data_IF_095036014714
#
_entry.id   IF_095036014714
#
_cell.length_a   1.000
_cell.length_b   1.000
_cell.length_c   1.000
_cell.angle_alpha   90.00
_cell.angle_beta   90.00
_cell.angle_gamma   90.00
#
_symmetry.space_group_name_H-M   'P 1'
#
loop_
_entity.id
_entity.type
_entity.pdbx_description
1 polymer ?
#
# COMPACT_ATOMS: atom_id res chain seq x y z
N UNK A 1 -37.77 19.87 4.25
CA UNK A 1 -36.40 19.87 4.79
C UNK A 1 -34.99 19.11 4.11
N UNK A 2 -34.18 19.99 3.76
CA UNK A 2 -33.02 19.49 2.75
C UNK A 2 -31.86 19.15 3.90
N UNK A 3 -31.38 18.23 4.28
CA UNK A 3 -30.38 17.81 5.25
C UNK A 3 -29.60 16.80 5.00
N UNK A 4 -29.76 16.43 3.96
CA UNK A 4 -28.57 15.78 2.91
C UNK A 4 -27.69 15.71 2.16
N UNK A 5 -27.70 17.21 1.36
CA UNK A 5 -26.39 17.40 0.60
C UNK A 5 -25.15 17.76 1.52
N UNK A 6 -25.01 17.95 2.28
CA UNK A 6 -24.02 18.26 3.36
C UNK A 6 -23.27 17.12 4.08
N UNK A 7 -23.76 16.29 3.70
CA UNK A 7 -23.02 14.63 4.56
C UNK A 7 -22.42 13.84 3.18
N UNK A 8 -22.90 13.66 1.82
CA UNK A 8 -22.51 13.65 0.82
C UNK A 8 -21.02 14.03 0.25
N UNK A 9 -21.44 15.82 0.68
CA UNK A 9 -19.89 16.40 -0.37
C UNK A 9 -18.68 16.16 0.84
N UNK A 10 -18.94 15.68 2.40
CA UNK A 10 -18.08 15.40 3.23
C UNK A 10 -17.55 13.90 2.79
N UNK A 11 -18.56 13.02 2.93
CA UNK A 11 -17.98 11.46 2.26
C UNK A 11 -17.52 11.87 0.86
N UNK A 12 -17.18 12.31 -0.09
CA UNK A 12 -16.66 12.28 -0.99
C UNK A 12 -15.17 12.71 -0.93
N UNK A 13 -15.17 13.82 -0.02
CA UNK A 13 -13.83 14.23 0.46
C UNK A 13 -13.21 13.03 1.61
N UNK A 14 -14.12 12.34 2.38
CA UNK A 14 -13.63 11.20 2.81
C UNK A 14 -12.52 9.76 1.94
N UNK A 15 -13.83 9.70 0.79
CA UNK A 15 -13.35 8.31 0.10
C UNK A 15 -11.80 9.01 -0.77
N UNK A 16 -11.73 10.37 -1.10
CA UNK A 16 -10.79 10.95 -1.94
C UNK A 16 -9.42 10.98 -1.22
N UNK A 17 -9.37 11.37 0.28
CA UNK A 17 -8.28 11.72 1.11
C UNK A 17 -7.80 10.02 1.41
N UNK A 18 -8.64 8.74 1.81
CA UNK A 18 -8.89 7.58 2.34
C UNK A 18 -7.92 7.02 0.76
N UNK A 19 -8.55 7.24 -0.06
CA UNK A 19 -8.15 6.38 -1.32
C UNK A 19 -6.76 7.27 -1.62
N UNK A 20 -6.23 8.39 -1.68
CA UNK A 20 -5.18 9.32 -1.48
C UNK A 20 -4.10 7.94 -0.77
N UNK A 21 -4.50 7.75 1.15
CA UNK A 21 -3.71 7.08 1.73
C UNK A 21 -3.43 5.88 1.61
N UNK A 22 -4.49 5.03 0.74
CA UNK A 22 -3.90 3.38 0.11
C UNK A 22 -2.99 3.58 -0.81
N UNK A 23 -3.29 4.46 -2.06
CA UNK A 23 -2.35 4.67 -3.02
C UNK A 23 -0.59 5.11 -3.22
N UNK A 24 -0.75 5.75 -1.08
CA UNK A 24 0.43 6.04 -0.99
C UNK A 24 1.09 4.66 -0.57
N UNK A 25 0.66 4.44 0.33
CA UNK A 25 1.18 3.09 0.80
C UNK A 25 1.42 1.98 -0.08
N UNK A 26 0.57 1.67 -1.19
CA UNK A 26 1.02 0.62 -1.84
C UNK A 26 1.73 0.57 -2.63
N UNK A 27 2.28 2.06 -2.98
CA UNK A 27 3.77 2.74 -3.85
C UNK A 27 4.87 2.09 -3.13
N UNK A 28 4.69 2.76 -1.54
CA UNK A 28 5.72 3.06 -0.59
C UNK A 28 6.10 1.29 -0.69
N UNK A 29 5.03 0.09 -0.27
CA UNK A 29 5.64 -1.04 -0.55
C UNK A 29 6.70 -1.75 -1.71
N UNK A 30 6.39 -1.19 -2.88
CA UNK A 30 7.06 -1.03 -3.74
C UNK A 30 8.23 -0.52 -3.87
N UNK A 31 8.59 0.16 -3.65
CA UNK A 31 9.76 0.94 -3.09
C UNK A 31 10.31 -0.08 -2.33
N UNK A 32 10.15 -0.57 -0.67
CA UNK A 32 11.01 -0.93 -0.13
C UNK A 32 11.31 -2.58 -0.53
N UNK A 33 9.93 -2.87 -1.56
CA UNK A 33 10.51 -4.31 -2.45
C UNK A 33 11.13 -4.26 -3.08
N UNK A 34 11.60 -2.71 -3.60
CA UNK A 34 12.58 -2.76 -4.68
C UNK A 34 14.15 -3.10 -4.16
N UNK A 35 13.81 -1.78 -2.61
CA UNK A 35 15.05 -1.72 -2.39
C UNK A 35 15.57 -3.04 -1.86
N UNK A 36 14.83 -4.38 -0.96
CA UNK A 36 15.56 -5.51 -0.85
C UNK A 36 15.82 -6.35 -1.63
N UNK A 37 15.28 -6.34 -3.26
CA UNK A 37 15.87 -6.82 -4.31
C UNK A 37 17.43 -6.22 -4.68
N UNK A 38 17.45 -5.03 -5.00
CA UNK A 38 18.83 -4.20 -4.73
C UNK A 38 19.91 -4.61 -3.64
N UNK A 39 19.56 -4.44 -2.83
CA UNK A 39 20.65 -5.16 -1.59
C UNK A 39 20.47 -6.42 -1.17
N UNK A 40 19.80 -7.52 -1.91
CA UNK A 40 19.96 -8.97 -2.12
C UNK A 40 20.96 -9.30 -3.39
N UNK A 41 20.77 -7.97 -4.09
CA UNK A 41 21.99 -8.31 -5.25
C UNK A 41 23.41 -7.59 -4.69
N UNK A 42 23.29 -6.62 -3.71
CA UNK A 42 24.62 -6.39 -2.97
C UNK A 42 25.25 -7.24 -2.60
N UNK A 43 24.72 -7.94 -1.64
CA UNK A 43 24.82 -9.14 -0.83
C UNK A 43 25.77 -10.32 -1.61
N UNK A 44 24.90 -10.39 -2.39
CA UNK A 44 25.20 -11.64 -3.59
C UNK A 44 26.59 -11.68 -4.16
N UNK A 45 26.41 -10.34 -4.44
CA UNK A 45 27.90 -9.71 -5.29
C UNK A 45 29.31 -9.62 -4.00
N UNK A 46 29.01 -8.65 -3.02
CA UNK A 46 29.76 -9.65 -2.36
C UNK A 46 30.42 -10.74 -2.21
N UNK A 47 29.55 -11.65 -1.96
CA UNK A 47 29.91 -13.20 -1.73
C UNK A 47 30.62 -13.58 -2.97
N UNK A 48 30.02 -13.22 -4.05
CA UNK A 48 30.17 -13.71 -5.27
C UNK A 48 32.09 -13.36 -5.42
N UNK A 49 32.38 -12.24 -5.39
CA UNK A 49 33.57 -11.32 -5.35
C UNK A 49 34.52 -11.48 -4.20
N UNK A 50 33.84 -12.63 -3.31
CA UNK A 50 35.15 -13.15 -2.23
C UNK A 50 35.44 -12.00 -1.28
N UNK A 51 34.53 -11.25 -1.36
CA UNK A 51 34.69 -10.02 -0.15
C UNK A 51 35.12 -10.57 0.90
N UNK A 52 35.71 -9.73 2.16
CA UNK A 52 35.81 -10.07 3.53
C UNK A 52 34.56 -10.29 4.55
N UNK A 53 34.46 -11.46 5.08
CA UNK A 53 33.30 -11.94 6.19
C UNK A 53 32.85 -10.33 6.50
N UNK A 54 33.62 -9.32 7.32
CA UNK A 54 32.88 -8.68 7.74
C UNK A 54 31.98 -7.64 7.03
N UNK A 55 32.20 -7.14 5.61
CA UNK A 55 31.93 -6.27 4.45
C UNK A 55 30.57 -7.01 4.16
N UNK A 56 30.40 -8.95 4.33
CA UNK A 56 29.18 -9.58 3.71
C UNK A 56 28.57 -9.38 5.11
N UNK A 57 28.89 -9.19 6.64
CA UNK A 57 28.31 -9.26 7.79
C UNK A 57 27.33 -7.76 7.58
N UNK A 58 28.38 -6.91 7.36
CA UNK A 58 27.62 -5.30 7.37
C UNK A 58 26.11 -5.07 6.37
N UNK A 59 26.83 -5.96 4.55
CA UNK A 59 25.14 -5.73 4.04
C UNK A 59 24.13 -6.15 4.19
N UNK A 60 24.70 -7.62 4.90
CA UNK A 60 22.96 -8.76 5.58
C UNK A 60 22.62 -7.64 6.71
N UNK A 61 23.08 -6.88 7.01
CA UNK A 61 22.78 -6.05 8.78
C UNK A 61 21.57 -5.16 7.85
N UNK A 62 22.32 -4.32 6.87
CA UNK A 62 21.56 -3.26 6.25
C UNK A 62 20.48 -3.90 5.01
N UNK A 63 20.64 -5.25 4.80
CA UNK A 63 19.36 -6.30 3.64
C UNK A 63 18.27 -6.63 4.84
N UNK A 64 18.86 -6.98 6.15
CA UNK A 64 17.74 -7.17 7.42
C UNK A 64 16.81 -6.01 7.80
N UNK A 65 17.53 -4.68 7.68
CA UNK A 65 16.63 -3.43 8.05
C UNK A 65 15.97 -3.18 6.95
N UNK A 66 16.24 -3.25 5.86
CA UNK A 66 15.30 -3.12 4.47
C UNK A 66 14.10 -4.21 4.56
N UNK A 67 14.59 -5.17 4.99
CA UNK A 67 13.30 -6.49 5.02
C UNK A 67 12.44 -5.94 6.18
N UNK A 68 12.22 -5.37 7.43
CA UNK A 68 11.82 -4.89 8.00
C UNK A 68 10.60 -3.79 7.85
N UNK A 69 10.77 -2.95 6.93
CA UNK A 69 9.97 -2.07 6.60
C UNK A 69 8.77 -2.74 5.44
N UNK A 70 9.24 -4.26 5.13
CA UNK A 70 7.84 -4.45 4.44
C UNK A 70 6.93 -5.05 5.08
N UNK A 71 6.66 -5.85 5.78
CA UNK A 71 5.53 -5.96 6.86
C UNK A 71 5.19 -4.86 7.46
N UNK A 72 5.94 -3.80 7.77
CA UNK A 72 5.49 -2.87 8.53
C UNK A 72 4.67 -2.18 7.63
N UNK A 73 4.96 -1.64 6.50
CA UNK A 73 4.41 -0.79 5.27
C UNK A 73 2.93 -1.47 4.65
N UNK A 74 3.33 -2.75 4.72
CA UNK A 74 2.34 -3.93 4.72
C UNK A 74 0.94 -3.80 5.34
N UNK A 75 1.33 -3.91 6.63
CA UNK A 75 0.30 -4.04 7.86
C UNK A 75 -0.14 -2.90 7.91
N UNK A 76 0.08 -1.31 7.41
CA UNK A 76 -0.54 -0.23 7.33
C UNK A 76 -1.07 -0.18 6.30
N UNK A 77 -1.01 -0.50 4.70
CA UNK A 77 -1.80 -0.67 3.98
C UNK A 77 -2.92 -1.42 4.00
N UNK A 78 -2.91 -2.75 4.80
CA UNK A 78 -4.05 -3.43 5.15
C UNK A 78 -4.56 -2.41 6.22
N UNK A 79 -4.83 -2.30 7.15
CA UNK A 79 -5.39 -1.33 7.72
C UNK A 79 -6.06 -0.03 6.93
N UNK A 80 -5.18 0.45 6.31
CA UNK A 80 -5.68 1.37 5.21
C UNK A 80 -6.65 1.24 4.24
N UNK A 81 -6.27 -0.24 3.40
CA UNK A 81 -7.31 -0.99 2.91
C UNK A 81 -8.98 -1.25 3.22
N UNK A 82 -8.04 -1.83 4.36
CA UNK A 82 -9.78 -2.07 5.03
C UNK A 82 -10.64 -0.96 5.59
N UNK A 83 -9.96 0.17 5.81
CA UNK A 83 -10.92 1.29 6.72
C UNK A 83 -11.32 2.08 5.05
N UNK A 84 -10.73 1.97 4.00
CA UNK A 84 -11.50 2.43 2.63
C UNK A 84 -12.33 1.46 2.08
N UNK A 85 -12.44 0.33 2.73
CA UNK A 85 -13.20 -0.79 1.98
C UNK A 85 -14.47 -0.49 2.92
N UNK A 86 -14.96 -0.21 4.05
CA UNK A 86 -15.78 0.04 4.81
C UNK A 86 -16.11 1.11 4.67
N UNK A 87 -15.45 2.42 4.25
CA UNK A 87 -16.44 3.59 3.82
C UNK A 87 -16.92 3.39 2.47
N UNK A 88 -16.75 2.38 1.51
CA UNK A 88 -16.79 2.42 0.33
C UNK A 88 -18.35 0.96 0.27
N UNK A 89 -18.50 0.13 1.03
CA UNK A 89 -19.39 -0.69 1.62
C UNK A 89 -20.87 0.43 2.39
N UNK A 90 -19.99 0.95 3.24
CA UNK A 90 -21.16 2.30 3.55
C UNK A 90 -22.03 3.05 2.43
N UNK A 91 -21.17 3.43 1.59
CA UNK A 91 -22.05 4.48 0.78
C UNK A 91 -22.44 3.88 -0.88
N UNK A 92 -21.93 2.56 -0.74
CA UNK A 92 -21.94 1.86 -2.05
C UNK A 92 -24.04 2.16 -3.05
N UNK A 93 -24.53 2.51 -1.88
CA UNK A 93 -26.05 2.30 -1.77
C UNK A 93 -26.75 3.40 -2.26
N UNK A 94 -25.86 4.37 -1.72
CA UNK A 94 -26.33 6.26 -1.80
C UNK A 94 -25.67 6.12 -3.51
N UNK A 95 -26.63 6.78 -4.38
CA UNK A 95 -26.93 6.62 -5.60
C UNK A 95 -26.15 8.19 -6.55
N UNK A 96 -25.94 8.97 -5.45
CA UNK A 96 -25.27 10.20 -5.79
C UNK A 96 -23.64 10.07 -5.57
N UNK A 97 -23.49 8.95 -4.63
CA UNK A 97 -21.64 8.83 -4.16
C UNK A 97 -21.38 7.46 -5.13
N UNK A 98 -22.34 6.70 -5.45
CA UNK A 98 -22.04 5.42 -5.93
C UNK A 98 -21.49 5.97 -7.53
N UNK A 99 -21.86 6.58 -8.37
CA UNK A 99 -21.72 7.33 -9.29
C UNK A 99 -20.54 8.80 -9.22
N UNK A 100 -20.42 8.62 -8.47
CA UNK A 100 -19.13 9.78 -9.05
C UNK A 100 -17.73 9.09 -8.97
N UNK A 101 -17.16 9.77 -9.10
CA UNK A 101 -15.36 9.30 -9.63
C UNK A 101 -15.02 9.36 -8.22
N UNK A 102 -14.66 9.79 -7.33
CA UNK A 102 -14.10 9.51 -6.13
C UNK A 102 -14.44 8.03 -5.70
N UNK A 103 -15.57 7.31 -5.51
CA UNK A 103 -16.06 6.34 -5.18
C UNK A 103 -15.69 5.22 -6.25
N UNK A 104 -15.34 5.69 -7.73
CA UNK A 104 -14.73 4.87 -8.87
C UNK A 104 -13.30 4.43 -8.27
N UNK A 105 -12.89 5.62 -8.08
CA UNK A 105 -11.20 5.40 -7.99
C UNK A 105 -11.14 4.81 -6.89
N UNK A 106 -11.47 5.05 -5.52
CA UNK A 106 -11.70 4.22 -4.27
C UNK A 106 -11.84 2.46 -4.77
N UNK A 107 -12.81 2.39 -5.23
CA UNK A 107 -12.88 0.74 -5.97
C UNK A 107 -11.82 0.35 -6.42
N UNK A 108 -11.45 1.16 -7.56
CA UNK A 108 -10.43 0.70 -8.67
C UNK A 108 -8.61 0.47 -7.67
N UNK A 109 -8.65 1.57 -6.59
CA UNK A 109 -7.27 0.96 -5.75
C UNK A 109 -7.44 -0.20 -4.74
N UNK A 110 -8.52 -0.21 -4.42
CA UNK A 110 -9.19 -1.50 -3.64
C UNK A 110 -8.70 -2.76 -3.88
N UNK A 111 -9.43 -2.61 -5.53
CA UNK A 111 -9.15 -4.03 -6.25
C UNK A 111 -7.95 -4.00 -7.09
N UNK A 112 -6.96 -3.07 -6.98
CA UNK A 112 -5.50 -3.43 -7.64
C UNK A 112 -4.66 -3.61 -6.55
N UNK A 113 -4.87 -3.36 -5.13
CA UNK A 113 -4.03 -3.92 -3.96
C UNK A 113 -4.57 -5.46 -3.05
N UNK A 114 -6.08 -5.60 -3.79
CA UNK A 114 -6.22 -6.80 -3.53
C UNK A 114 -5.70 -7.52 -4.85
N UNK A 115 -5.38 -7.38 -5.84
CA UNK A 115 -4.81 -8.38 -6.83
C UNK A 115 -3.19 -8.35 -6.97
N UNK A 116 -3.17 -7.31 -6.71
CA UNK A 116 -1.66 -7.21 -6.03
C UNK A 116 -0.88 -8.32 -4.94
N UNK A 117 -1.93 -8.42 -3.68
CA UNK A 117 -1.62 -8.92 -2.68
C UNK A 117 -1.97 -11.06 -3.05
N UNK A 118 -2.57 -10.95 -4.05
CA UNK A 118 -2.76 -12.42 -4.31
C UNK A 118 -2.09 -12.98 -5.77
N UNK A 119 -1.47 -11.72 -6.22
CA UNK A 119 -0.39 -12.21 -7.40
C UNK A 119 1.20 -12.12 -6.27
N UNK A 120 1.63 -11.45 -5.40
CA UNK A 120 2.42 -11.34 -4.28
C UNK A 120 2.36 -12.79 -3.36
N UNK A 121 1.54 -13.57 -3.75
CA UNK A 121 0.72 -14.78 -2.67
C UNK A 121 2.08 -15.96 -2.47
N UNK A 122 2.31 -15.85 -1.35
CA UNK A 122 3.05 -16.39 0.03
C UNK A 122 2.96 -17.61 -0.43
#
# INVERSE_FOLDING_TARGET
MPVKADDSAGTLRQLKIKTGVVKRLHKEESVYQQEVKAQVAIVEKLKRDGADGADIRAAERVLKESEKMIPITRDSLQEAHQVLKDLVNAVKTDEEISCSQEFGDAFSILQQVEADWKNGGN
#
